data_IF_787797787941
#
_entry.id   IF_787797787941
#
_cell.length_a   1.000
_cell.length_b   1.000
_cell.length_c   1.000
_cell.angle_alpha   90.00
_cell.angle_beta   90.00
_cell.angle_gamma   90.00
#
_symmetry.space_group_name_H-M   'P 1'
#
loop_
_entity.id
_entity.type
_entity.pdbx_description
1 polymer ?
#
# COMPACT_ATOMS: atom_id res chain seq x y z
N UNK A 1 29.91 -29.55 -9.35
CA UNK A 1 29.80 -28.32 -9.42
C UNK A 1 31.29 -28.16 -8.90
N UNK A 2 32.05 -27.45 -9.98
CA UNK A 2 33.79 -27.40 -9.69
C UNK A 2 33.84 -26.24 -8.59
N UNK A 3 35.29 -26.32 -7.78
CA UNK A 3 35.15 -25.27 -6.77
C UNK A 3 35.09 -23.95 -7.58
N UNK A 4 35.53 -23.73 -8.71
CA UNK A 4 35.73 -22.19 -9.40
C UNK A 4 34.17 -21.64 -9.43
N UNK A 5 32.96 -22.50 -9.89
CA UNK A 5 31.74 -22.22 -9.92
C UNK A 5 31.17 -22.01 -8.26
N UNK A 6 32.00 -22.53 -7.50
CA UNK A 6 31.22 -22.31 -6.12
C UNK A 6 31.74 -20.99 -5.72
N UNK A 7 32.84 -20.73 -6.03
CA UNK A 7 32.99 -18.95 -5.69
C UNK A 7 32.72 -18.11 -6.64
N UNK A 8 32.02 -18.45 -7.51
CA UNK A 8 31.64 -17.27 -8.60
C UNK A 8 29.95 -17.07 -8.21
N UNK A 9 29.69 -17.93 -7.60
CA UNK A 9 28.77 -18.20 -6.80
C UNK A 9 28.38 -17.50 -5.99
N UNK A 10 29.59 -17.82 -4.75
CA UNK A 10 28.98 -16.76 -3.56
C UNK A 10 29.40 -15.03 -3.84
N UNK A 11 29.94 -14.87 -4.90
CA UNK A 11 30.43 -13.53 -5.40
C UNK A 11 29.39 -13.09 -5.77
N UNK A 12 28.26 -13.41 -6.77
CA UNK A 12 27.10 -13.25 -7.05
C UNK A 12 25.98 -12.69 -6.05
N UNK A 13 25.92 -13.92 -5.26
CA UNK A 13 24.60 -13.94 -4.25
C UNK A 13 25.51 -12.52 -3.37
N UNK A 14 26.90 -12.48 -2.38
CA UNK A 14 27.00 -11.39 -1.96
C UNK A 14 27.00 -9.91 -2.77
N UNK A 15 27.06 -10.55 -4.11
CA UNK A 15 26.72 -8.99 -4.69
C UNK A 15 25.27 -8.72 -4.63
N UNK A 16 24.34 -9.90 -4.62
CA UNK A 16 23.11 -9.27 -4.93
C UNK A 16 22.58 -9.20 -3.68
N UNK A 17 22.89 -9.50 -2.08
CA UNK A 17 22.81 -8.99 -0.97
C UNK A 17 22.96 -7.64 -1.20
N UNK A 18 23.99 -7.30 -1.38
CA UNK A 18 24.37 -5.79 -1.22
C UNK A 18 23.78 -4.71 -1.93
N UNK A 19 23.07 -5.27 -3.37
CA UNK A 19 22.38 -4.47 -4.19
C UNK A 19 20.96 -4.09 -3.32
N UNK A 20 20.49 -5.54 -2.59
CA UNK A 20 18.94 -5.43 -1.93
C UNK A 20 18.99 -4.41 -0.57
N UNK A 21 20.51 -4.94 -0.30
CA UNK A 21 20.59 -4.26 1.67
C UNK A 21 20.81 -2.57 1.18
N UNK A 22 21.57 -2.02 -0.20
CA UNK A 22 21.37 -0.77 -0.45
C UNK A 22 20.21 -0.04 -1.07
N UNK A 23 19.48 -0.87 -1.82
CA UNK A 23 18.03 -0.21 -2.13
C UNK A 23 17.34 -0.54 -1.07
N UNK A 24 17.24 -1.17 -0.07
CA UNK A 24 16.65 -1.21 1.33
C UNK A 24 16.63 0.10 2.18
N UNK A 25 17.88 0.35 2.57
CA UNK A 25 18.40 1.65 3.22
C UNK A 25 17.74 3.09 2.29
N UNK A 26 18.08 3.02 1.19
CA UNK A 26 17.13 4.24 0.27
C UNK A 26 15.97 4.48 0.04
N UNK A 27 15.18 3.14 -0.21
CA UNK A 27 13.88 3.00 0.31
C UNK A 27 13.39 3.60 1.87
N UNK A 28 14.07 3.33 2.93
CA UNK A 28 13.38 3.72 4.53
C UNK A 28 13.54 4.96 3.93
N UNK A 29 15.10 5.91 3.81
CA UNK A 29 15.10 7.13 3.86
C UNK A 29 14.39 7.78 2.41
N UNK A 30 13.68 7.26 1.60
CA UNK A 30 12.49 8.11 1.09
C UNK A 30 11.72 7.92 1.28
N UNK A 31 10.64 7.00 1.90
CA UNK A 31 9.81 6.80 2.84
C UNK A 31 9.45 7.63 4.39
N UNK A 32 11.12 7.83 4.72
CA UNK A 32 11.00 8.23 5.58
C UNK A 32 11.13 9.96 5.70
N UNK A 33 10.87 10.43 4.19
CA UNK A 33 10.51 11.88 4.05
C UNK A 33 8.98 12.42 3.59
N UNK A 34 8.18 11.46 4.38
CA UNK A 34 6.32 11.51 4.27
C UNK A 34 6.25 11.92 5.04
N UNK A 35 5.41 13.23 5.42
CA UNK A 35 5.01 12.86 7.19
C UNK A 35 3.85 11.91 7.56
N UNK A 36 3.50 11.63 8.55
CA UNK A 36 3.36 10.97 9.14
C UNK A 36 1.58 10.84 9.40
N UNK A 37 0.39 10.76 9.81
CA UNK A 37 0.45 9.19 9.62
C UNK A 37 0.39 9.17 8.14
N UNK A 38 0.89 8.06 7.93
CA UNK A 38 0.56 7.03 6.28
C UNK A 38 -0.46 6.31 6.09
N UNK A 39 -0.93 6.49 4.89
CA UNK A 39 -2.46 5.50 4.23
C UNK A 39 -1.79 5.01 2.99
N UNK A 40 -1.90 3.70 2.93
CA UNK A 40 -1.63 3.34 1.43
C UNK A 40 -2.65 2.64 0.56
N UNK A 41 -2.90 3.20 -0.70
CA UNK A 41 -3.87 2.66 -1.87
C UNK A 41 -3.28 1.62 -3.09
N UNK A 42 -3.94 0.76 -2.44
CA UNK A 42 -3.91 -0.27 -3.65
C UNK A 42 -4.99 0.18 -4.79
N UNK A 43 -4.79 -0.61 -6.06
CA UNK A 43 -6.13 -0.52 -6.80
C UNK A 43 -5.34 -0.87 -8.01
N UNK A 44 -6.51 -1.36 -8.78
CA UNK A 44 -5.86 -1.61 -10.53
C UNK A 44 -5.54 -0.45 -11.37
N UNK A 45 -4.17 -0.91 -11.79
CA UNK A 45 -3.64 -0.55 -13.26
C UNK A 45 -4.61 -0.05 -14.08
N UNK A 46 -5.44 -0.69 -14.52
CA UNK A 46 -6.07 -0.50 -16.05
C UNK A 46 -7.10 0.51 -15.86
N UNK A 47 -7.71 0.70 -15.00
CA UNK A 47 -8.87 1.41 -14.42
C UNK A 47 -8.30 2.77 -15.01
N UNK A 48 -9.44 3.22 -15.82
CA UNK A 48 -8.89 4.41 -16.41
C UNK A 48 -9.57 5.77 -15.86
N UNK A 49 -9.04 6.81 -15.94
CA UNK A 49 -9.58 8.56 -15.44
C UNK A 49 -10.79 8.90 -15.27
N UNK A 50 -11.58 8.06 -16.40
CA UNK A 50 -12.93 7.95 -16.45
C UNK A 50 -13.89 6.64 -15.87
N UNK A 51 -13.02 6.12 -15.03
CA UNK A 51 -13.87 5.28 -14.23
C UNK A 51 -14.17 5.75 -12.93
N UNK A 52 -15.29 5.91 -12.27
CA UNK A 52 -15.79 6.39 -11.06
C UNK A 52 -14.65 5.59 -9.81
N UNK A 53 -13.93 4.57 -9.91
CA UNK A 53 -13.50 4.61 -8.93
C UNK A 53 -12.15 5.16 -8.75
N UNK A 54 -11.73 6.09 -10.00
CA UNK A 54 -10.73 6.69 -10.21
C UNK A 54 -11.48 8.17 -9.50
N UNK A 55 -12.43 8.89 -9.74
CA UNK A 55 -12.77 9.73 -9.28
C UNK A 55 -12.88 9.77 -7.31
N UNK A 56 -13.20 8.61 -6.92
CA UNK A 56 -13.37 8.44 -5.49
C UNK A 56 -11.95 8.59 -4.98
N UNK A 57 -11.06 7.57 -5.93
CA UNK A 57 -9.57 7.26 -5.50
C UNK A 57 -9.25 8.77 -5.41
N UNK A 58 -9.05 9.66 -6.55
CA UNK A 58 -8.71 10.83 -6.88
C UNK A 58 -9.33 11.63 -5.34
N UNK A 59 -10.79 11.57 -5.16
CA UNK A 59 -11.33 12.59 -4.31
C UNK A 59 -11.29 12.23 -2.30
N UNK A 60 -11.08 10.92 -2.22
CA UNK A 60 -10.43 10.43 -0.74
C UNK A 60 -9.05 10.90 -0.80
N UNK A 61 -8.15 10.31 -1.16
CA UNK A 61 -6.75 11.05 -1.27
C UNK A 61 -6.53 12.33 -1.10
N UNK A 62 -7.48 13.61 -1.86
CA UNK A 62 -6.93 14.45 -1.40
C UNK A 62 -7.52 14.92 -0.27
N UNK A 63 -8.78 14.79 0.35
CA UNK A 63 -9.33 14.72 1.70
C UNK A 63 -8.56 14.73 3.08
N UNK A 64 -8.01 13.17 3.06
CA UNK A 64 -6.60 12.95 3.58
C UNK A 64 -5.64 13.69 3.54
N UNK A 65 -5.23 14.11 2.87
CA UNK A 65 -4.10 14.94 2.58
C UNK A 65 -4.34 16.37 2.94
N UNK A 66 -5.55 16.48 2.76
CA UNK A 66 -5.81 18.03 3.67
C UNK A 66 -5.97 17.49 5.42
N UNK A 67 -6.77 16.61 5.62
CA UNK A 67 -6.43 16.20 6.95
C UNK A 67 -5.05 15.79 7.47
N UNK A 68 -3.87 16.68 6.80
CA UNK A 68 -2.44 15.70 7.09
C UNK A 68 -1.89 14.55 7.02
N UNK A 69 -2.38 13.24 6.08
CA UNK A 69 -2.48 12.24 5.96
C UNK A 69 -1.63 12.36 4.96
N UNK A 70 -0.44 11.56 4.83
CA UNK A 70 0.12 11.57 3.49
C UNK A 70 -0.23 9.76 2.92
N UNK A 71 -0.20 9.78 1.21
CA UNK A 71 -0.63 8.71 0.32
C UNK A 71 0.41 8.21 -0.08
N UNK A 72 0.61 6.96 0.38
CA UNK A 72 1.57 5.93 -0.86
C UNK A 72 0.80 5.11 -1.72
N UNK A 73 1.38 4.60 -2.92
CA UNK A 73 1.02 3.89 -3.79
C UNK A 73 1.76 2.99 -4.10
N UNK A 74 1.93 2.12 -5.22
CA UNK A 74 2.54 1.08 -5.86
C UNK A 74 3.37 2.52 -6.96
N UNK A 75 2.83 3.95 -7.40
CA UNK A 75 3.29 4.59 -8.31
C UNK A 75 3.41 4.07 -10.01
N UNK A 76 2.26 3.27 -10.15
CA UNK A 76 2.08 3.04 -11.58
C UNK A 76 0.41 3.87 -12.19
N UNK A 77 0.07 3.45 -12.90
CA UNK A 77 -1.05 4.38 -13.29
C UNK A 77 -2.57 3.52 -12.80
N UNK A 78 -3.76 4.31 -13.27
CA UNK A 78 -4.89 4.13 -12.87
C UNK A 78 -5.15 4.39 -11.43
N UNK A 79 -5.42 3.77 -10.81
CA UNK A 79 -6.39 4.25 -9.45
C UNK A 79 -5.23 4.41 -8.74
N UNK A 80 -4.53 3.84 -8.83
CA UNK A 80 -2.76 4.18 -7.74
C UNK A 80 -2.44 5.92 -8.67
N UNK A 81 -2.28 6.43 -9.74
CA UNK A 81 -1.81 7.72 -10.23
C UNK A 81 -3.34 8.31 -9.45
N UNK A 82 -4.46 7.76 -9.47
CA UNK A 82 -5.45 8.68 -9.32
C UNK A 82 -5.52 9.11 -8.16
N UNK A 83 -5.16 8.28 -6.66
CA UNK A 83 -4.64 8.47 -5.34
C UNK A 83 -3.47 9.40 -5.17
N UNK A 84 -2.57 9.31 -5.71
CA UNK A 84 -1.56 10.29 -5.83
C UNK A 84 -1.62 11.36 -6.10
N UNK A 85 -2.22 12.00 -7.37
CA UNK A 85 -3.38 13.02 -8.30
C UNK A 85 -4.02 13.95 -7.09
N UNK A 86 -4.89 12.82 -6.47
CA UNK A 86 -5.84 13.38 -5.32
C UNK A 86 -4.86 13.90 -4.28
N UNK A 87 -3.86 13.43 -3.72
CA UNK A 87 -3.24 13.62 -2.64
C UNK A 87 -2.25 15.29 -2.95
N UNK A 88 -1.91 15.01 -4.36
CA UNK A 88 -1.05 16.64 -4.71
C UNK A 88 -1.75 17.52 -4.96
N UNK A 89 -3.30 17.18 -4.74
CA UNK A 89 -4.04 18.57 -5.56
C UNK A 89 -4.58 19.12 -4.14
N UNK A 90 -4.06 18.23 -2.97
CA UNK A 90 -4.73 19.35 -1.67
C UNK A 90 -3.90 20.25 -1.20
N UNK A 91 -4.16 21.49 -0.57
CA UNK A 91 -3.22 22.42 -0.03
C UNK A 91 -1.86 22.21 0.50
N UNK A 92 -1.01 22.57 -0.01
CA UNK A 92 0.39 21.87 0.73
C UNK A 92 0.79 19.80 0.79
N UNK A 93 -0.16 19.34 -0.32
CA UNK A 93 -0.24 17.98 -0.56
C UNK A 93 0.74 17.37 -1.23
N UNK A 94 1.02 18.10 -2.20
CA UNK A 94 2.16 17.69 -2.97
C UNK A 94 3.36 17.25 -2.32
N UNK A 95 3.60 17.57 -0.74
CA UNK A 95 5.29 16.60 0.09
C UNK A 95 4.55 15.43 0.23
N UNK A 96 3.04 15.70 0.73
CA UNK A 96 2.77 13.86 1.23
C UNK A 96 1.97 12.44 0.62
N UNK A 97 3.04 12.49 -1.29
CA UNK A 97 2.36 11.89 -1.79
C UNK A 97 3.45 11.05 -2.36
N UNK A 98 3.34 10.01 -2.23
CA UNK A 98 4.29 8.76 -3.33
C UNK A 98 4.51 7.62 -3.54
N UNK A 99 5.14 7.47 -4.73
CA UNK A 99 4.64 6.05 -5.64
C UNK A 99 5.92 5.35 -5.42
N UNK A 100 6.21 4.22 -5.05
CA UNK A 100 6.63 2.79 -4.57
C UNK A 100 7.07 1.95 -6.05
N UNK A 101 7.30 1.62 -7.31
CA UNK A 101 7.40 1.09 -7.99
C UNK A 101 8.22 -0.13 -7.90
N UNK A 102 7.96 -1.27 -9.08
CA UNK A 102 8.88 -2.17 -9.46
C UNK A 102 9.21 -2.05 -10.62
N UNK A 103 10.56 -2.20 -11.02
CA UNK A 103 11.24 -2.38 -12.31
C UNK A 103 11.03 -3.74 -13.18
N UNK A 104 10.56 -3.58 -14.65
CA UNK A 104 10.13 -4.76 -15.32
C UNK A 104 8.76 -5.21 -15.63
N UNK A 105 8.02 -4.66 -14.73
CA UNK A 105 6.26 -4.71 -14.79
C UNK A 105 6.03 -4.17 -16.02
N UNK A 106 6.25 -3.08 -16.71
CA UNK A 106 6.29 -2.26 -17.79
C UNK A 106 6.50 -1.39 -18.25
N UNK A 107 7.44 -1.18 -18.71
CA UNK A 107 8.85 -0.15 -18.83
C UNK A 107 8.07 1.29 -20.01
N UNK A 108 7.16 0.52 -20.61
CA UNK A 108 6.32 1.25 -21.54
C UNK A 108 4.97 2.37 -21.37
N UNK A 109 4.54 2.09 -19.83
CA UNK A 109 3.55 2.91 -19.28
C UNK A 109 4.03 3.95 -18.84
N UNK A 110 3.12 5.00 -19.07
CA UNK A 110 3.52 6.49 -18.39
C UNK A 110 3.68 6.65 -17.00
N UNK A 111 4.62 7.28 -16.65
CA UNK A 111 4.75 7.28 -15.02
C UNK A 111 4.11 8.51 -14.43
N UNK A 112 3.32 8.02 -13.30
CA UNK A 112 2.47 8.49 -12.46
C UNK A 112 3.61 9.75 -12.07
N UNK A 113 2.72 10.99 -12.62
CA UNK A 113 3.92 12.28 -12.63
C UNK A 113 3.20 13.29 -11.38
N UNK A 114 2.07 12.67 -10.32
CA UNK A 114 1.38 13.34 -9.35
C UNK A 114 2.21 13.34 -8.02
N UNK A 115 2.79 12.03 -7.86
CA UNK A 115 3.94 12.15 -6.85
C UNK A 115 5.29 12.58 -6.77
N UNK A 116 5.00 13.25 -5.29
CA UNK A 116 6.33 13.82 -5.23
C UNK A 116 8.08 13.15 -5.36
N UNK A 117 7.59 12.19 -4.58
CA UNK A 117 8.19 11.21 -4.10
C UNK A 117 8.00 9.84 -5.16
N UNK A 118 9.17 9.87 -5.27
CA UNK A 118 9.50 8.06 -6.46
C UNK A 118 10.31 7.04 -6.12
N UNK A 119 10.05 5.78 -4.95
CA UNK A 119 11.49 5.05 -5.70
C UNK A 119 11.12 4.09 -6.29
N UNK A 120 11.96 3.62 -7.28
CA UNK A 120 11.66 2.17 -7.90
C UNK A 120 12.42 1.32 -7.72
N UNK A 121 12.39 -0.11 -7.05
CA UNK A 121 13.27 -1.31 -7.12
C UNK A 121 12.86 -2.14 -7.83
N UNK A 122 14.47 -3.02 -7.41
CA UNK A 122 14.24 -4.18 -8.76
C UNK A 122 13.73 -5.46 -7.88
N UNK A 123 13.50 -5.28 -6.50
CA UNK A 123 12.86 -6.20 -5.77
C UNK A 123 11.61 -6.20 -5.11
N UNK A 124 10.67 -7.05 -5.64
CA UNK A 124 9.12 -7.01 -5.80
C UNK A 124 8.94 -7.03 -3.86
N UNK A 125 9.51 -7.99 -3.31
CA UNK A 125 8.79 -8.06 -1.91
C UNK A 125 9.71 -6.68 -1.30
N UNK A 126 10.54 -5.86 -1.77
CA UNK A 126 10.98 -5.12 -0.57
C UNK A 126 10.11 -3.34 -1.59
N UNK A 127 9.53 -3.73 -2.19
CA UNK A 127 8.00 -2.74 -2.80
C UNK A 127 7.19 -2.97 -1.87
N UNK A 128 6.83 -3.81 -1.86
CA UNK A 128 5.88 -4.63 -0.86
C UNK A 128 5.94 -4.29 0.40
N UNK A 129 7.15 -4.73 0.98
CA UNK A 129 7.43 -4.24 2.53
C UNK A 129 7.33 -2.21 2.64
N UNK A 130 7.84 -1.55 1.91
CA UNK A 130 8.10 -0.25 1.76
C UNK A 130 6.25 0.17 2.00
N UNK A 131 5.30 -0.50 1.18
CA UNK A 131 4.53 0.31 1.20
C UNK A 131 3.20 -0.45 2.24
N UNK A 132 4.02 -1.62 2.57
CA UNK A 132 2.95 -2.20 4.02
C UNK A 132 3.34 -1.71 5.23
N UNK A 133 4.62 -1.63 5.43
CA UNK A 133 4.99 -1.57 6.80
C UNK A 133 5.57 -0.45 7.44
N UNK A 134 5.28 0.89 6.22
CA UNK A 134 5.12 2.15 7.12
C UNK A 134 4.09 2.94 6.88
N UNK A 135 2.76 2.37 6.89
CA UNK A 135 1.23 2.49 6.63
C UNK A 135 0.95 2.32 7.94
N UNK A 136 -0.27 3.14 8.04
CA UNK A 136 -0.97 3.08 9.17
C UNK A 136 -2.16 2.85 9.11
N UNK A 137 -3.09 2.95 8.20
CA UNK A 137 -4.16 2.24 7.16
C UNK A 137 -3.60 1.81 5.74
N UNK A 138 -5.09 1.16 5.07
CA UNK A 138 -4.66 0.95 3.87
C UNK A 138 -6.23 0.86 3.37
N UNK A 139 -6.30 1.80 1.84
CA UNK A 139 -7.14 1.81 1.34
C UNK A 139 -7.46 0.71 -0.22
N UNK A 140 -8.27 -0.23 -0.25
CA UNK A 140 -8.00 -1.12 -1.50
C UNK A 140 -9.38 -0.77 -2.34
N UNK A 141 -8.81 -0.08 -3.81
CA UNK A 141 -9.95 -0.28 -4.47
C UNK A 141 -10.02 -1.79 -4.95
N UNK A 142 -10.86 -1.51 -6.42
CA UNK A 142 -10.95 -2.82 -6.91
C UNK A 142 -9.47 -3.22 -8.32
N UNK A 143 -9.51 -4.01 -7.73
CA UNK A 143 -8.00 -4.62 -8.92
C UNK A 143 -8.07 -6.42 -8.72
N UNK A 144 -7.12 -6.38 -9.59
CA UNK A 144 -6.55 -7.98 -10.14
C UNK A 144 -5.36 -8.34 -8.92
N UNK A 145 -5.18 -8.98 -9.82
CA UNK A 145 -4.56 -10.57 -8.39
C UNK A 145 -2.73 -9.73 -8.26
N UNK A 146 -2.47 -8.14 -8.60
CA UNK A 146 -1.82 -7.76 -7.51
C UNK A 146 -2.18 -6.81 -6.19
N UNK A 147 -3.56 -6.19 -6.24
CA UNK A 147 -4.27 -5.59 -5.67
C UNK A 147 -4.91 -6.65 -4.88
N UNK A 148 -4.74 -8.08 -4.91
CA UNK A 148 -5.37 -8.89 -4.20
C UNK A 148 -4.20 -9.83 -2.85
N UNK A 149 -2.94 -9.77 -3.50
CA UNK A 149 -2.17 -10.23 -3.09
C UNK A 149 -1.19 -9.17 -2.14
N UNK A 150 -1.74 -8.06 -2.29
CA UNK A 150 -0.90 -7.10 -0.82
C UNK A 150 -2.12 -6.81 -0.20
N UNK A 151 -3.63 -7.14 -0.46
CA UNK A 151 -4.73 -7.04 0.36
C UNK A 151 -4.73 -8.44 1.81
N UNK A 152 -4.22 -9.03 1.04
CA UNK A 152 -3.84 -10.60 2.06
C UNK A 152 -2.49 -10.60 2.50
N UNK A 153 -1.20 -10.26 2.54
CA UNK A 153 -0.50 -9.94 2.86
C UNK A 153 -0.70 -8.66 4.07
N UNK A 154 -1.71 -7.93 3.80
CA UNK A 154 -1.81 -7.45 5.06
C UNK A 154 -2.64 -7.76 6.08
N UNK A 155 -3.46 -8.51 5.94
CA UNK A 155 -4.43 -9.26 6.68
C UNK A 155 -3.70 -10.55 7.35
N UNK A 156 -3.14 -10.82 6.52
CA UNK A 156 -1.97 -12.02 6.96
C UNK A 156 -1.14 -11.79 8.02
N UNK A 157 -0.46 -10.53 7.90
CA UNK A 157 0.43 -10.33 8.83
C UNK A 157 -0.43 -9.16 10.01
N UNK A 158 -1.03 -8.98 9.72
CA UNK A 158 -2.06 -8.60 11.15
C UNK A 158 -2.48 -9.38 12.07
N UNK A 159 -2.89 -10.79 11.41
CA UNK A 159 -2.87 -12.23 11.96
C UNK A 159 -2.17 -12.89 12.51
N UNK A 160 -0.95 -12.72 11.74
CA UNK A 160 0.21 -13.16 12.26
C UNK A 160 0.65 -12.19 13.48
N UNK A 161 0.32 -11.13 13.55
CA UNK A 161 0.62 -9.93 14.51
C UNK A 161 2.00 -9.61 14.21
N UNK A 162 2.14 -9.73 13.35
CA UNK A 162 3.63 -8.78 12.42
C UNK A 162 3.42 -7.33 12.01
N UNK A 163 2.34 -7.13 12.17
CA UNK A 163 1.46 -5.68 12.06
C UNK A 163 0.39 -5.35 12.80
N UNK A 164 0.10 -4.50 14.08
CA UNK A 164 -0.72 -4.40 14.55
C UNK A 164 -2.32 -3.81 13.64
N UNK A 165 -3.46 -4.62 14.68
CA UNK A 165 -4.67 -4.53 13.92
C UNK A 165 -4.83 -2.54 13.52
N UNK A 166 -4.92 -2.24 12.40
CA UNK A 166 -5.39 -0.99 11.38
C UNK A 166 -6.91 -1.36 10.48
N UNK A 167 -6.78 -0.26 10.25
CA UNK A 167 -8.22 -0.32 9.32
C UNK A 167 -7.76 -0.66 7.71
N UNK A 168 -8.69 -0.93 7.15
CA UNK A 168 -8.66 -1.84 5.70
C UNK A 168 -10.02 -1.50 5.09
N UNK A 169 -9.80 -0.57 4.58
CA UNK A 169 -10.89 0.50 3.85
C UNK A 169 -10.90 -0.44 2.45
N UNK A 170 -12.07 -1.82 2.06
CA UNK A 170 -12.39 -2.08 0.52
C UNK A 170 -12.97 -0.98 -0.01
N UNK A 171 -12.77 -0.35 -1.06
CA UNK A 171 -13.67 0.16 -1.52
C UNK A 171 -14.73 -0.41 -2.81
N UNK A 172 -16.15 0.05 -3.21
CA UNK A 172 -16.21 -0.67 -4.11
C UNK A 172 -17.57 -2.13 -3.86
N UNK A 173 -18.25 -2.12 -2.68
CA UNK A 173 -19.05 -2.99 -2.10
C UNK A 173 -19.32 -4.09 -3.34
N UNK A 174 -19.84 -3.82 -4.34
CA UNK A 174 -20.35 -5.13 -5.35
C UNK A 174 -19.34 -5.18 -6.52
N UNK A 175 -18.18 -4.47 -6.01
CA UNK A 175 -16.75 -5.98 -6.45
C UNK A 175 -16.11 -6.47 -5.44
N UNK A 176 -16.45 -6.12 -4.04
CA UNK A 176 -15.74 -7.08 -2.84
C UNK A 176 -16.99 -8.59 -2.77
N UNK A 177 -18.34 -8.12 -3.27
CA UNK A 177 -19.02 -9.18 -2.73
C UNK A 177 -18.92 -10.50 -2.32
N UNK A 178 -18.18 -11.05 -3.65
CA UNK A 178 -18.03 -12.84 -3.80
C UNK A 178 -16.63 -13.17 -2.78
N UNK A 179 -15.92 -11.94 -3.08
CA UNK A 179 -14.77 -12.38 -2.07
C UNK A 179 -15.22 -12.27 -0.06
N UNK A 180 -16.29 -11.43 0.15
CA UNK A 180 -16.84 -11.33 1.36
C UNK A 180 -17.38 -12.67 1.46
N UNK A 181 -18.28 -13.30 1.27
CA UNK A 181 -19.01 -14.33 0.97
C UNK A 181 -18.08 -15.52 1.20
N UNK A 182 -16.56 -15.38 0.23
CA UNK A 182 -15.13 -16.40 0.46
C UNK A 182 -15.00 -16.48 2.34
N UNK A 183 -14.47 -15.17 2.49
CA UNK A 183 -14.15 -14.92 3.79
C UNK A 183 -15.45 -15.60 5.05
N UNK A 184 -16.33 -15.57 4.55
CA UNK A 184 -17.54 -15.87 5.57
C UNK A 184 -17.83 -17.48 5.97
N UNK A 185 -17.09 -17.94 4.70
CA UNK A 185 -17.06 -19.71 4.59
C UNK A 185 -15.79 -19.55 5.06
N UNK A 186 -14.99 -18.77 5.28
CA UNK A 186 -13.68 -19.51 5.75
C UNK A 186 -13.97 -19.41 7.25
N UNK A 187 -14.76 -18.24 8.32
CA UNK A 187 -14.81 -18.82 9.01
C UNK A 187 -15.69 -19.38 9.56
N UNK A 188 -16.87 -19.73 8.88
CA UNK A 188 -17.56 -21.04 8.97
C UNK A 188 -16.78 -22.00 9.21
N UNK A 189 -15.64 -22.51 8.60
CA UNK A 189 -14.97 -23.21 8.49
C UNK A 189 -13.69 -23.53 9.59
N UNK A 190 -13.55 -22.10 10.46
CA UNK A 190 -12.46 -21.56 11.20
C UNK A 190 -11.16 -21.68 11.03
N UNK A 191 -11.19 -21.37 9.19
CA UNK A 191 -9.63 -21.08 8.81
C UNK A 191 -9.60 -19.57 9.55
N UNK A 192 -10.17 -18.78 9.50
CA UNK A 192 -10.23 -17.32 9.63
C UNK A 192 -11.12 -17.19 11.10
N UNK A 193 -10.46 -16.30 11.54
CA UNK A 193 -11.34 -15.85 13.07
C UNK A 193 -12.26 -14.60 12.81
N UNK A 194 -13.14 -14.59 13.36
CA UNK A 194 -14.39 -13.41 13.56
C UNK A 194 -13.31 -11.95 13.50
N UNK A 195 -12.47 -11.97 14.39
CA UNK A 195 -12.07 -10.46 14.89
C UNK A 195 -10.91 -10.79 13.82
N UNK A 196 -10.29 -11.47 13.02
CA UNK A 196 -9.56 -11.26 11.66
C UNK A 196 -10.46 -10.61 10.66
N UNK A 197 -11.54 -10.92 10.70
CA UNK A 197 -12.45 -11.00 9.31
C UNK A 197 -13.09 -9.64 9.36
N UNK A 198 -13.30 -8.88 10.62
CA UNK A 198 -13.49 -7.65 11.27
C UNK A 198 -12.82 -6.48 10.99
N UNK A 199 -11.94 -6.49 10.57
CA UNK A 199 -10.67 -5.75 10.23
C UNK A 199 -10.92 -5.33 9.13
N UNK A 200 -11.71 -5.91 8.06
CA UNK A 200 -12.37 -5.43 6.76
C UNK A 200 -13.71 -4.60 6.99
N UNK A 201 -13.18 -3.35 6.60
CA UNK A 201 -14.32 -2.23 6.61
C UNK A 201 -14.61 -2.11 5.17
N UNK A 202 -16.09 -2.48 4.63
CA UNK A 202 -16.62 -2.41 3.06
C UNK A 202 -17.38 -1.08 3.06
N UNK A 203 -17.10 -0.28 1.96
CA UNK A 203 -18.11 1.04 2.07
C UNK A 203 -18.03 1.58 0.85
N UNK A 204 -18.83 1.98 0.00
CA UNK A 204 -19.38 2.81 -1.17
C UNK A 204 -19.17 4.52 -1.03
N UNK A 205 -19.37 4.81 0.46
CA UNK A 205 -19.05 6.13 0.58
C UNK A 205 -17.92 6.59 1.32
N UNK A 206 -16.93 7.86 0.48
CA UNK A 206 -16.32 8.55 0.91
C UNK A 206 -15.70 9.55 2.01
N UNK A 207 -17.31 9.45 2.67
CA UNK A 207 -17.31 10.30 3.99
C UNK A 207 -17.12 9.09 5.38
N UNK A 208 -17.78 7.98 4.90
CA UNK A 208 -17.50 6.28 5.77
C UNK A 208 -16.16 6.33 5.91
N UNK A 209 -15.38 6.12 5.10
CA UNK A 209 -13.78 6.10 4.35
C UNK A 209 -13.07 7.02 5.27
N UNK A 210 -13.08 8.20 5.00
CA UNK A 210 -12.72 9.51 5.11
C UNK A 210 -12.88 9.12 6.70
N UNK A 211 -13.80 9.24 7.20
CA UNK A 211 -13.66 9.39 9.14
C UNK A 211 -13.33 8.06 9.66
N UNK A 212 -13.07 6.82 9.24
CA UNK A 212 -12.71 5.66 9.94
C UNK A 212 -11.05 5.99 9.78
N UNK A 213 -10.55 6.37 8.76
CA UNK A 213 -9.10 6.60 8.32
C UNK A 213 -8.92 7.75 9.21
N UNK A 214 -9.31 9.25 9.57
CA UNK A 214 -8.87 10.00 10.17
C UNK A 214 -8.99 9.87 11.68
N UNK A 215 -10.17 9.14 12.07
CA UNK A 215 -10.47 8.86 13.40
C UNK A 215 -9.15 7.97 13.70
N UNK A 216 -8.98 7.25 13.23
CA UNK A 216 -7.75 5.88 13.43
C UNK A 216 -6.67 6.91 13.41
N UNK A 217 -6.56 7.55 12.53
CA UNK A 217 -5.07 8.46 12.13
C UNK A 217 -4.66 9.63 13.25
N UNK A 218 -5.76 9.91 13.77
CA UNK A 218 -5.67 10.90 15.05
C UNK A 218 -6.03 10.28 16.29
N UNK A 219 -6.20 9.14 16.23
CA UNK A 219 -5.81 7.91 17.85
C UNK A 219 -4.56 8.05 18.57
N UNK A 220 -4.65 7.93 19.79
CA UNK A 220 -3.21 7.43 20.37
C UNK A 220 -2.89 5.81 19.86
N UNK A 221 -4.13 5.09 19.36
CA UNK A 221 -3.19 3.87 18.57
C UNK A 221 -2.00 3.56 17.52
N UNK A 222 -2.71 5.33 16.72
CA UNK A 222 -1.85 5.37 15.46
C UNK A 222 -0.40 5.58 16.19
N UNK A 223 -0.22 6.35 17.23
CA UNK A 223 0.64 6.89 17.38
C UNK A 223 1.96 5.92 17.99
N UNK A 224 0.80 4.44 18.73
CA UNK A 224 1.51 3.56 19.10
C UNK A 224 2.34 2.39 18.13
N UNK A 225 2.37 2.91 17.08
CA UNK A 225 2.85 2.10 15.85
C UNK A 225 3.94 3.44 15.27
N UNK A 226 4.64 3.20 16.06
CA UNK A 226 6.19 3.51 15.66
C UNK A 226 6.88 2.70 14.86
N UNK A 227 6.94 2.82 13.32
CA UNK A 227 7.43 1.53 12.66
C UNK A 227 8.77 0.92 13.57
N UNK A 228 8.50 -0.35 13.50
CA UNK A 228 9.65 -1.16 13.90
C UNK A 228 11.18 -0.68 12.96
N UNK A 229 11.79 0.06 13.55
CA UNK A 229 12.78 0.74 12.68
C UNK A 229 12.80 2.56 12.83
N UNK A 230 11.59 3.11 13.50
CA UNK A 230 11.96 4.46 13.61
C UNK A 230 12.86 4.42 14.47
N UNK A 231 14.44 5.43 13.88
CA UNK A 231 15.48 5.86 14.84
C UNK A 231 15.10 7.40 15.31
#
# INVERSE_FOLDING_TARGET
MNGWSRVRLVFYLMGLYIKLFFQMVRGLWIVSKLPHPIVTFFGGRRLTKECVYAEQAFELARRLSECKISVITGGGPGLMEAANCGAAAAKDGASRTMGVGVTGVNDMEPKNQCAKYHFMTDYFDLRKHLLIAYSHAYVIFPGGFGTLDELFEVLTLMQTKKLPPMPVVLFGSSYWKDLLEWVDEAVGLGLVTPEHAALIFVTDNIDEAEKALVDFCSSPQCDKWKHRGSI
#
